data_IF_519596501353
#
_entry.id   IF_519596501353
#
_cell.length_a   1.000
_cell.length_b   1.000
_cell.length_c   1.000
_cell.angle_alpha   90.00
_cell.angle_beta   90.00
_cell.angle_gamma   90.00
#
_symmetry.space_group_name_H-M   'P 1'
#
loop_
_entity.id
_entity.type
_entity.pdbx_description
1 polymer ?
#
# COMPACT_ATOMS: atom_id res chain seq x y z
N UNK A 1 -47.54 -17.31 51.71
CA UNK A 1 -47.24 -17.17 50.96
C UNK A 1 -45.24 -16.70 50.83
N UNK A 2 -44.84 -17.51 50.10
CA UNK A 2 -43.18 -17.25 49.71
C UNK A 2 -42.62 -17.92 48.66
N UNK A 3 -42.66 -17.33 47.59
CA UNK A 3 -41.80 -17.78 46.43
C UNK A 3 -40.53 -17.77 46.44
N UNK A 4 -39.64 -18.80 46.82
CA UNK A 4 -37.78 -18.74 46.50
C UNK A 4 -37.66 -18.86 44.88
N UNK A 5 -37.31 -17.78 43.98
CA UNK A 5 -37.10 -18.17 42.45
C UNK A 5 -35.87 -18.92 42.59
N UNK A 6 -35.90 -19.85 42.50
CA UNK A 6 -34.41 -20.80 41.83
C UNK A 6 -33.94 -20.21 40.24
N UNK A 7 -33.08 -19.48 40.26
CA UNK A 7 -32.24 -18.95 39.25
C UNK A 7 -31.49 -19.98 38.81
N UNK A 8 -32.30 -21.20 37.56
CA UNK A 8 -31.28 -21.92 37.21
C UNK A 8 -29.88 -21.40 36.30
N UNK A 9 -28.55 -21.88 36.26
CA UNK A 9 -27.66 -21.23 35.32
C UNK A 9 -27.23 -22.48 34.92
N UNK A 10 -27.21 -22.73 33.72
CA UNK A 10 -26.19 -24.44 33.36
C UNK A 10 -24.96 -24.14 33.57
N UNK A 11 -24.49 -25.48 34.14
CA UNK A 11 -23.21 -25.39 34.37
C UNK A 11 -22.31 -25.61 33.14
N UNK A 12 -21.86 -24.19 32.46
CA UNK A 12 -21.15 -24.31 31.12
C UNK A 12 -19.82 -25.10 31.52
N UNK A 13 -19.67 -26.26 31.21
CA UNK A 13 -18.09 -26.48 30.51
C UNK A 13 -17.12 -25.78 30.78
N UNK A 14 -16.26 -25.78 31.53
CA UNK A 14 -15.05 -24.73 31.32
C UNK A 14 -14.02 -25.07 29.66
N UNK A 15 -14.00 -26.59 29.44
CA UNK A 15 -14.22 -27.46 28.79
C UNK A 15 -14.17 -26.78 27.06
N UNK A 16 -15.88 -26.90 27.15
CA UNK A 16 -16.45 -26.36 26.28
C UNK A 16 -16.45 -25.25 25.69
N UNK A 17 -16.51 -24.50 26.96
CA UNK A 17 -16.02 -22.87 26.05
C UNK A 17 -14.96 -22.58 25.83
N UNK A 18 -13.77 -23.21 26.66
CA UNK A 18 -12.32 -22.90 25.70
C UNK A 18 -12.40 -23.47 24.49
N UNK A 19 -12.92 -24.66 24.46
CA UNK A 19 -12.67 -25.02 22.61
C UNK A 19 -13.33 -24.61 21.75
N UNK A 20 -14.99 -23.91 21.99
CA UNK A 20 -15.12 -22.79 21.61
C UNK A 20 -14.82 -21.28 21.00
N UNK A 21 -14.07 -21.42 22.05
CA UNK A 21 -12.82 -19.94 22.15
C UNK A 21 -11.76 -20.29 21.37
N UNK A 22 -11.17 -21.50 21.33
CA UNK A 22 -10.22 -21.68 20.26
C UNK A 22 -10.53 -21.95 18.72
N UNK A 23 -11.70 -22.75 18.57
CA UNK A 23 -12.21 -22.60 17.24
C UNK A 23 -12.44 -21.42 16.50
N UNK A 24 -12.99 -20.41 17.19
CA UNK A 24 -13.32 -18.60 17.10
C UNK A 24 -11.69 -18.16 16.68
N UNK A 25 -11.09 -18.35 17.70
CA UNK A 25 -9.56 -17.61 17.07
C UNK A 25 -9.07 -18.35 15.77
N UNK A 26 -8.88 -18.97 15.93
CA UNK A 26 -8.71 -19.79 14.50
C UNK A 26 -9.58 -19.62 13.31
N UNK A 27 -10.64 -19.74 13.50
CA UNK A 27 -11.64 -19.01 12.15
C UNK A 27 -11.28 -17.37 11.83
N UNK A 28 -11.33 -16.67 12.84
CA UNK A 28 -10.44 -15.15 12.56
C UNK A 28 -9.18 -15.20 11.93
N UNK A 29 -8.01 -16.01 12.72
CA UNK A 29 -7.06 -16.37 12.11
C UNK A 29 -6.70 -16.29 10.34
N UNK A 30 -7.19 -17.63 10.20
CA UNK A 30 -8.01 -18.50 8.56
C UNK A 30 -8.42 -17.09 7.65
N UNK A 31 -9.15 -16.10 8.23
CA UNK A 31 -10.20 -15.22 7.50
C UNK A 31 -9.29 -14.05 7.24
N UNK A 32 -7.58 -14.17 8.19
CA UNK A 32 -7.27 -12.89 7.97
C UNK A 32 -7.73 -11.25 8.69
N UNK A 33 -8.81 -11.82 9.35
CA UNK A 33 -10.03 -10.60 10.02
C UNK A 33 -9.14 -10.42 11.39
N UNK A 34 -9.45 -8.77 11.41
CA UNK A 34 -8.96 -8.22 13.21
C UNK A 34 -9.30 -8.94 13.85
N UNK A 35 -8.08 -9.37 14.65
CA UNK A 35 -8.42 -10.17 15.65
C UNK A 35 -7.90 -9.63 16.77
N UNK A 36 -9.13 -9.40 17.90
CA UNK A 36 -9.07 -8.92 19.10
C UNK A 36 -9.91 -9.33 20.20
N UNK A 37 -9.81 -9.12 21.57
CA UNK A 37 -10.65 -9.65 22.39
C UNK A 37 -11.92 -9.09 22.20
N UNK A 38 -12.55 -8.08 21.71
CA UNK A 38 -13.54 -7.84 21.16
C UNK A 38 -14.56 -8.50 20.17
N UNK A 39 -13.53 -8.89 19.61
CA UNK A 39 -13.96 -9.45 18.03
C UNK A 39 -14.59 -11.12 18.67
N UNK A 40 -13.71 -11.42 18.74
CA UNK A 40 -13.31 -13.00 19.65
C UNK A 40 -14.12 -12.89 20.39
N UNK A 41 -15.12 -12.24 21.52
CA UNK A 41 -15.90 -12.63 22.56
C UNK A 41 -17.13 -12.16 21.94
N UNK A 42 -17.19 -11.27 20.51
CA UNK A 42 -18.83 -11.35 19.70
C UNK A 42 -18.60 -12.49 18.85
N UNK A 43 -17.70 -13.29 18.61
CA UNK A 43 -17.88 -14.15 17.46
C UNK A 43 -18.38 -15.71 18.13
N UNK A 44 -17.40 -15.52 19.22
CA UNK A 44 -17.82 -16.60 20.66
C UNK A 44 -19.23 -16.05 21.53
N UNK A 45 -19.89 -15.11 21.10
CA UNK A 45 -20.87 -14.80 22.25
C UNK A 45 -21.04 -15.26 23.46
N UNK A 46 -19.76 -14.38 23.79
CA UNK A 46 -19.08 -14.37 25.11
C UNK A 46 -18.85 -13.23 25.80
N UNK A 47 -19.40 -12.32 26.83
CA UNK A 47 -18.56 -11.05 27.29
C UNK A 47 -16.68 -10.92 27.20
N UNK A 48 -16.41 -9.75 26.92
CA UNK A 48 -15.28 -9.90 26.79
C UNK A 48 -14.42 -9.95 28.29
N UNK A 49 -15.19 -9.55 29.35
CA UNK A 49 -15.03 -9.81 31.24
C UNK A 49 -14.66 -11.13 31.29
N UNK A 50 -15.33 -12.19 30.28
CA UNK A 50 -14.83 -13.86 30.42
C UNK A 50 -13.26 -14.07 30.31
N UNK A 51 -13.18 -13.75 28.97
CA UNK A 51 -11.94 -13.99 28.68
C UNK A 51 -10.87 -13.31 28.91
N UNK A 52 -11.19 -12.37 29.64
CA UNK A 52 -9.98 -11.78 30.23
C UNK A 52 -9.67 -11.73 31.78
N UNK A 53 -10.69 -12.41 32.43
CA UNK A 53 -11.04 -12.75 34.30
C UNK A 53 -11.00 -14.10 34.22
N UNK A 54 -11.30 -14.81 33.02
CA UNK A 54 -11.91 -16.50 33.49
C UNK A 54 -11.24 -17.33 32.57
N UNK A 55 -10.32 -16.75 31.43
CA UNK A 55 -9.41 -17.33 30.80
C UNK A 55 -8.06 -16.50 29.97
N UNK A 56 -7.32 -15.86 31.37
CA UNK A 56 -6.15 -15.53 30.57
C UNK A 56 -5.30 -16.14 29.81
N UNK A 57 -5.11 -17.01 29.91
CA UNK A 57 -4.26 -17.60 28.93
C UNK A 57 -4.66 -17.84 27.17
N UNK A 58 -6.02 -17.67 27.25
CA UNK A 58 -7.02 -17.32 25.91
C UNK A 58 -6.86 -15.79 25.43
N UNK A 59 -6.49 -14.94 26.28
CA UNK A 59 -6.27 -13.46 25.99
C UNK A 59 -4.77 -13.47 25.82
N UNK A 60 -4.07 -13.64 26.37
CA UNK A 60 -2.68 -13.77 25.93
C UNK A 60 -2.21 -14.24 24.51
N UNK A 61 -2.64 -15.46 24.40
CA UNK A 61 -2.87 -15.76 22.94
C UNK A 61 -3.71 -15.38 21.98
N UNK A 62 -4.57 -14.89 22.22
CA UNK A 62 -4.98 -13.33 21.67
C UNK A 62 -4.17 -12.65 21.05
N UNK A 63 -3.59 -11.79 22.49
CA UNK A 63 -2.14 -10.76 22.18
C UNK A 63 -1.49 -11.29 21.45
N UNK A 64 -0.96 -12.41 21.70
CA UNK A 64 0.53 -12.26 20.82
C UNK A 64 0.22 -12.59 19.23
N UNK A 65 -0.65 -13.51 18.83
CA UNK A 65 -1.49 -13.59 17.35
C UNK A 65 -1.57 -12.40 17.10
N UNK A 66 -2.21 -11.12 18.14
CA UNK A 66 -2.64 -9.97 17.30
C UNK A 66 -1.13 -8.91 16.90
N UNK A 67 0.00 -9.14 18.10
CA UNK A 67 1.16 -8.71 17.83
C UNK A 67 1.96 -9.09 16.72
N UNK A 68 2.10 -10.05 16.15
CA UNK A 68 2.56 -10.82 15.10
C UNK A 68 1.96 -10.52 13.53
N UNK A 69 0.74 -10.33 13.86
CA UNK A 69 -0.23 -9.77 12.55
C UNK A 69 -0.34 -8.67 12.08
N UNK A 70 -0.17 -7.47 13.25
CA UNK A 70 0.29 -6.36 13.31
C UNK A 70 1.50 -5.96 12.80
N UNK A 71 2.30 -6.68 13.33
CA UNK A 71 3.92 -6.48 12.72
C UNK A 71 4.26 -6.99 11.17
N UNK A 72 3.44 -8.47 10.82
CA UNK A 72 3.22 -8.57 9.51
C UNK A 72 2.74 -7.58 8.20
N UNK A 73 1.96 -7.24 8.85
CA UNK A 73 0.98 -6.34 7.94
C UNK A 73 1.48 -5.44 7.68
N UNK A 74 2.32 -4.46 8.89
CA UNK A 74 3.25 -3.39 8.79
C UNK A 74 4.31 -3.56 7.71
N UNK A 75 5.35 -4.58 7.71
CA UNK A 75 6.62 -4.85 7.01
C UNK A 75 5.71 -5.09 5.56
N UNK A 76 5.03 -5.66 5.75
CA UNK A 76 4.36 -5.78 4.18
C UNK A 76 3.88 -4.62 3.56
N UNK A 77 3.40 -3.75 3.96
CA UNK A 77 3.14 -2.07 3.52
C UNK A 77 4.11 -1.38 3.33
N UNK A 78 5.42 -1.94 4.48
CA UNK A 78 6.53 -0.90 4.05
C UNK A 78 7.26 -1.55 3.28
N UNK A 79 7.45 -2.62 2.87
CA UNK A 79 7.81 -3.23 1.14
C UNK A 79 7.56 -2.92 0.54
N UNK A 80 6.10 -3.08 0.37
CA UNK A 80 4.85 -2.21 -0.95
C UNK A 80 5.48 -0.84 -0.62
N UNK A 81 5.32 0.13 0.22
CA UNK A 81 5.43 1.34 -0.41
C UNK A 81 7.10 1.45 -0.68
N UNK A 82 8.13 0.69 -0.58
CA UNK A 82 9.16 0.92 -0.74
C UNK A 82 9.64 0.48 -2.24
N UNK A 83 9.25 -0.42 -2.39
CA UNK A 83 8.66 -1.21 -4.16
C UNK A 83 8.32 -0.05 -5.00
N UNK A 84 7.75 0.74 -4.22
CA UNK A 84 6.78 1.71 -5.21
C UNK A 84 7.39 3.00 -5.21
N UNK A 85 7.88 2.94 -4.18
CA UNK A 85 9.23 4.69 -4.50
C UNK A 85 10.66 4.52 -5.17
N UNK A 86 10.69 3.21 -5.30
CA UNK A 86 12.18 2.94 -5.99
C UNK A 86 11.81 2.71 -7.31
N UNK A 87 10.16 2.25 -7.98
CA UNK A 87 9.28 2.41 -9.44
C UNK A 87 9.92 3.93 -9.44
N UNK A 88 9.07 4.96 -8.72
CA UNK A 88 8.60 5.95 -8.97
C UNK A 88 9.92 7.29 -8.94
N UNK A 89 11.20 6.70 -8.07
CA UNK A 89 12.46 7.06 -9.04
C UNK A 89 13.34 6.76 -9.68
N UNK A 90 12.96 5.72 -10.15
CA UNK A 90 13.26 5.08 -11.54
C UNK A 90 12.57 5.85 -12.71
N UNK A 91 11.28 6.01 -12.87
CA UNK A 91 9.97 6.73 -14.32
C UNK A 91 10.54 8.30 -14.10
N UNK A 92 10.97 8.82 -12.49
CA UNK A 92 11.50 10.43 -12.67
C UNK A 92 12.81 10.87 -13.54
N UNK A 93 13.48 9.47 -13.19
CA UNK A 93 14.76 9.78 -13.58
C UNK A 93 14.47 9.27 -15.08
N UNK A 94 14.03 8.09 -15.73
CA UNK A 94 13.86 8.11 -17.34
C UNK A 94 12.97 9.41 -17.76
N UNK A 95 11.66 10.03 -17.26
CA UNK A 95 10.78 11.32 -17.58
C UNK A 95 12.17 12.28 -17.79
N UNK A 96 13.07 12.86 -17.17
CA UNK A 96 14.10 13.84 -17.04
C UNK A 96 15.07 13.93 -18.20
N UNK A 97 15.07 12.59 -18.47
CA UNK A 97 16.26 11.88 -19.58
C UNK A 97 15.43 12.01 -21.16
N UNK A 98 13.90 11.89 -20.76
CA UNK A 98 13.52 11.92 -22.59
C UNK A 98 13.26 13.44 -22.68
N UNK A 99 12.43 14.04 -21.24
CA UNK A 99 12.62 15.41 -21.48
C UNK A 99 13.89 16.44 -22.31
N UNK A 100 15.33 15.99 -21.50
CA UNK A 100 15.98 16.48 -21.78
C UNK A 100 16.62 16.40 -23.33
N UNK A 101 16.03 14.82 -23.90
CA UNK A 101 16.39 14.23 -25.21
C UNK A 101 14.88 14.96 -26.20
N UNK A 102 14.44 15.21 -25.51
CA UNK A 102 13.43 16.19 -26.69
C UNK A 102 13.46 17.44 -26.66
N UNK A 103 13.93 18.13 -25.90
CA UNK A 103 14.22 19.72 -25.68
C UNK A 103 15.42 19.31 -27.33
N UNK A 104 16.50 18.53 -26.55
CA UNK A 104 17.73 18.56 -27.61
C UNK A 104 17.36 18.53 -29.18
N UNK A 105 16.53 17.35 -29.33
CA UNK A 105 16.28 17.05 -30.74
C UNK A 105 15.21 18.51 -31.35
N UNK A 106 14.12 19.45 -30.59
CA UNK A 106 13.42 20.27 -30.38
C UNK A 106 14.43 21.26 -30.87
N UNK A 107 15.67 21.77 -30.30
CA UNK A 107 16.44 22.90 -30.77
C UNK A 107 17.23 22.05 -32.11
N UNK A 108 17.92 21.42 -32.22
CA UNK A 108 18.03 20.85 -33.54
C UNK A 108 17.26 21.16 -34.88
N UNK A 109 16.04 20.29 -34.36
CA UNK A 109 14.84 20.52 -35.55
C UNK A 109 14.46 21.81 -35.98
N UNK A 110 14.75 22.82 -34.61
CA UNK A 110 14.48 24.03 -35.29
C UNK A 110 15.61 24.89 -36.03
N UNK A 111 16.79 24.78 -35.61
CA UNK A 111 18.01 24.99 -36.28
C UNK A 111 17.79 24.54 -37.85
N UNK A 112 17.82 23.40 -38.13
CA UNK A 112 17.29 22.72 -39.57
C UNK A 112 16.05 23.31 -40.26
N UNK A 113 14.72 23.55 -39.29
CA UNK A 113 13.96 24.21 -40.39
C UNK A 113 14.37 25.44 -40.67
N UNK A 114 15.40 26.24 -39.91
CA UNK A 114 16.15 27.67 -40.63
C UNK A 114 16.72 27.63 -41.93
N UNK A 115 17.74 26.80 -41.51
CA UNK A 115 18.48 26.38 -42.75
C UNK A 115 17.92 25.88 -43.69
N UNK A 116 17.07 25.02 -43.87
CA UNK A 116 16.07 24.62 -44.69
C UNK A 116 15.15 26.30 -45.42
N UNK A 117 15.02 26.92 -44.50
CA UNK A 117 13.80 28.05 -45.24
C UNK A 117 15.11 28.86 -46.03
N UNK A 118 16.23 28.85 -45.97
CA UNK A 118 17.28 29.88 -45.95
C UNK A 118 17.53 29.20 -47.62
N UNK A 119 17.63 27.84 -47.07
CA UNK A 119 18.23 27.53 -48.53
C UNK A 119 16.95 27.39 -50.17
N UNK A 120 15.79 26.90 -49.32
CA UNK A 120 14.34 27.51 -49.85
C UNK A 120 14.55 28.66 -50.49
N UNK A 121 14.83 29.95 -49.68
CA UNK A 121 14.50 30.87 -50.14
C UNK A 121 15.89 31.63 -51.34
N UNK A 122 17.34 30.98 -51.41
CA UNK A 122 18.10 31.59 -52.10
C UNK A 122 17.91 30.72 -53.66
N UNK A 123 17.24 29.36 -52.87
CA UNK A 123 17.02 28.41 -54.65
C UNK A 123 15.77 28.94 -55.03
N UNK A 124 14.21 30.38 -55.25
CA UNK A 124 13.29 30.28 -55.29
C UNK A 124 13.95 31.88 -55.69
N UNK A 125 15.23 32.03 -55.70
CA UNK A 125 15.77 33.24 -56.70
C UNK A 125 15.15 34.48 -55.83
N UNK A 126 14.32 34.15 -54.44
CA UNK A 126 14.06 35.49 -53.20
C UNK A 126 15.47 35.96 -52.76
N UNK A 127 16.02 35.66 -52.43
CA UNK A 127 17.60 36.55 -52.15
C UNK A 127 18.70 35.54 -52.84
N UNK A 128 20.21 36.65 -52.62
CA UNK A 128 20.99 36.24 -53.12
C UNK A 128 22.11 36.46 -52.09
N UNK A 129 23.12 35.06 -51.93
CA UNK A 129 24.31 35.18 -50.85
C UNK A 129 25.25 36.07 -51.82
N UNK A 130 25.53 37.41 -50.62
CA UNK A 130 26.41 38.22 -50.60
C UNK A 130 27.89 37.36 -50.39
N UNK A 131 28.71 37.63 -51.07
CA UNK A 131 30.49 37.22 -50.80
C UNK A 131 30.90 38.10 -49.79
N UNK A 132 31.21 37.63 -48.87
CA UNK A 132 31.90 38.26 -47.56
C UNK A 132 33.79 38.17 -48.23
N UNK A 133 33.75 39.52 -48.47
CA UNK A 133 35.28 39.28 -49.09
C UNK A 133 36.61 38.81 -48.14
N UNK A 134 37.84 38.12 -48.54
CA UNK A 134 38.26 37.70 -47.04
C UNK A 134 38.93 39.05 -46.61
N UNK A 135 39.16 39.07 -45.11
CA UNK A 135 39.46 40.18 -44.27
C UNK A 135 41.16 39.94 -44.17
N UNK A 136 41.80 40.74 -44.58
CA UNK A 136 43.06 40.24 -44.95
C UNK A 136 44.01 40.78 -43.55
#
# INVERSE_FOLDING_TARGET
MNKSTQDQTPARSRSKTLAALDKVIDGLVAGNEKLSIASVARAAGVTPGLIHNTYPAVAEKIRTLMGKSVRAQRDSKHQALMSEKEKNRALRAENDQLLAELARIASVNQRLLFEMAELKAVSSGKVVALTQKPSR
#
